data_IF_592125658753
#
_entry.id   IF_592125658753
#
_cell.length_a   1.000
_cell.length_b   1.000
_cell.length_c   1.000
_cell.angle_alpha   90.00
_cell.angle_beta   90.00
_cell.angle_gamma   90.00
#
_symmetry.space_group_name_H-M   'P 1'
#
loop_
_entity.id
_entity.type
_entity.pdbx_description
1 polymer ?
#
# COMPACT_ATOMS: atom_id res chain seq x y z
N UNK A 1 -12.85 2.44 -9.12
CA UNK A 1 -12.74 1.11 -8.62
C UNK A 1 -12.57 0.19 -9.70
N UNK A 2 -11.20 -0.49 -9.79
CA UNK A 2 -11.11 -1.25 -11.00
C UNK A 2 -11.52 -2.91 -10.31
N UNK A 3 -11.27 -4.09 -10.40
CA UNK A 3 -11.97 -5.20 -9.64
C UNK A 3 -10.58 -5.96 -8.86
N UNK A 4 -9.70 -5.11 -8.65
CA UNK A 4 -8.65 -5.84 -7.92
C UNK A 4 -8.54 -5.04 -7.16
N UNK A 5 -8.74 -3.32 -6.88
CA UNK A 5 -9.05 -2.72 -6.02
C UNK A 5 -10.20 -2.83 -4.94
N UNK A 6 -11.43 -3.33 -5.44
CA UNK A 6 -12.19 -3.81 -4.35
C UNK A 6 -11.94 -5.37 -4.02
N UNK A 7 -11.20 -6.20 -4.58
CA UNK A 7 -10.75 -7.23 -3.71
C UNK A 7 -9.82 -6.93 -2.77
N UNK A 8 -8.63 -6.05 -2.90
CA UNK A 8 -7.89 -5.57 -1.68
C UNK A 8 -8.46 -5.66 -0.66
N UNK A 9 -9.58 -4.37 -0.55
CA UNK A 9 -10.37 -3.87 0.26
C UNK A 9 -11.36 -5.20 0.81
N UNK A 10 -11.60 -5.63 0.01
CA UNK A 10 -12.89 -7.29 0.71
C UNK A 10 -11.90 -7.79 1.78
N UNK A 11 -10.55 -7.75 1.10
CA UNK A 11 -9.81 -9.33 1.87
C UNK A 11 -9.01 -8.43 3.03
N UNK A 12 -8.85 -6.96 2.88
CA UNK A 12 -9.23 -6.50 4.73
C UNK A 12 -9.95 -6.48 5.37
N UNK A 13 -11.26 -6.05 4.78
CA UNK A 13 -12.08 -6.56 5.86
C UNK A 13 -12.41 -7.60 6.56
N UNK A 14 -12.13 -8.67 5.39
CA UNK A 14 -12.39 -10.23 6.03
C UNK A 14 -11.51 -10.42 7.59
N UNK A 15 -9.99 -10.08 7.26
CA UNK A 15 -9.58 -9.81 8.32
C UNK A 15 -9.60 -8.85 9.25
N UNK A 16 -10.78 -8.26 9.30
CA UNK A 16 -11.21 -6.81 10.49
C UNK A 16 -9.84 -5.76 10.43
N UNK A 17 -9.19 -5.71 9.09
CA UNK A 17 -8.46 -4.77 8.95
C UNK A 17 -9.30 -3.35 8.64
N UNK A 18 -8.96 -2.07 9.65
CA UNK A 18 -9.24 -0.93 8.26
C UNK A 18 -8.72 -0.11 7.45
N UNK A 19 -9.49 -0.72 6.78
CA UNK A 19 -9.01 0.17 4.98
C UNK A 19 -8.25 1.96 4.94
N UNK A 20 -9.13 2.30 5.87
CA UNK A 20 -8.56 3.59 6.70
C UNK A 20 -7.46 4.13 7.45
N UNK A 21 -6.97 3.03 8.01
CA UNK A 21 -6.04 2.96 8.82
C UNK A 21 -4.98 3.88 8.05
N UNK A 22 -4.05 4.70 8.47
CA UNK A 22 -2.96 5.24 8.12
C UNK A 22 -1.48 4.65 8.83
N UNK A 23 -0.22 5.09 7.78
CA UNK A 23 0.92 4.80 8.19
C UNK A 23 1.80 6.18 8.34
N UNK A 24 2.29 6.26 9.38
CA UNK A 24 3.22 8.00 9.43
C UNK A 24 4.58 7.41 8.60
N UNK A 25 5.25 7.83 7.88
CA UNK A 25 6.74 7.53 7.21
C UNK A 25 7.32 8.70 7.82
N UNK A 26 8.54 8.70 8.61
CA UNK A 26 9.65 9.78 8.38
C UNK A 26 10.62 9.58 6.82
N UNK A 27 10.58 10.77 6.10
CA UNK A 27 11.66 10.74 5.01
C UNK A 27 12.33 11.89 5.25
N UNK A 28 13.40 12.22 5.53
CA UNK A 28 14.44 12.62 5.81
C UNK A 28 14.05 13.84 7.34
N UNK A 29 13.71 13.76 8.16
CA UNK A 29 13.13 14.31 9.02
C UNK A 29 11.69 14.70 8.84
N UNK A 30 10.76 14.43 7.65
CA UNK A 30 9.68 14.89 7.44
C UNK A 30 8.70 13.52 7.55
N UNK A 31 7.61 13.85 8.58
CA UNK A 31 6.38 12.90 8.32
C UNK A 31 5.30 13.10 7.51
N UNK A 32 5.35 11.67 6.83
CA UNK A 32 4.46 11.61 5.48
C UNK A 32 3.16 10.57 5.84
N UNK A 33 2.12 11.32 6.46
CA UNK A 33 1.20 10.14 6.72
C UNK A 33 0.34 9.57 5.24
N UNK A 34 0.15 8.03 5.26
CA UNK A 34 -0.46 7.65 4.35
C UNK A 34 -1.31 6.59 4.79
N UNK A 35 -2.74 6.58 4.05
CA UNK A 35 -3.93 5.31 4.36
C UNK A 35 -3.21 4.11 3.29
N UNK A 36 -4.32 3.46 3.98
CA UNK A 36 -4.14 1.86 3.26
C UNK A 36 -4.69 2.11 1.83
N UNK A 37 -5.94 2.74 2.11
CA UNK A 37 -7.12 3.21 0.72
C UNK A 37 -6.12 3.92 0.26
N UNK A 38 -4.86 5.09 0.24
CA UNK A 38 -4.37 5.73 -0.80
C UNK A 38 -3.18 4.72 -1.52
N UNK A 39 -2.63 3.61 -0.19
CA UNK A 39 -1.58 3.26 -1.29
C UNK A 39 -1.87 1.93 -2.14
N UNK A 40 -3.27 1.60 -1.93
CA UNK A 40 -3.89 0.70 -2.61
C UNK A 40 -4.14 1.34 -3.75
N UNK A 41 -4.96 2.44 -4.35
CA UNK A 41 -5.67 2.86 -5.17
C UNK A 41 -4.42 3.40 -6.23
N UNK A 42 -3.17 3.74 -5.74
CA UNK A 42 -2.09 3.72 -6.25
C UNK A 42 -1.55 2.81 -7.31
N UNK A 43 -1.22 2.18 -6.65
CA UNK A 43 -0.48 0.58 -6.96
C UNK A 43 -1.54 0.12 -8.09
N UNK A 44 -2.88 0.34 -7.73
CA UNK A 44 -3.59 -0.32 -8.58
C UNK A 44 -4.28 0.44 -9.74
N UNK A 45 -3.43 1.81 -10.10
CA UNK A 45 -3.39 2.67 -11.19
C UNK A 45 -2.12 2.16 -11.83
N UNK A 46 -1.04 1.41 -11.48
CA UNK A 46 0.03 0.61 -11.99
C UNK A 46 -0.34 -0.07 -13.27
N UNK A 47 0.86 -0.82 -13.77
CA UNK A 47 0.62 -2.02 -14.87
C UNK A 47 -0.40 -2.74 -14.18
N UNK A 48 -1.25 -3.97 -15.16
CA UNK A 48 -1.86 -4.86 -14.62
C UNK A 48 -0.52 -6.21 -14.09
N UNK A 49 0.66 -6.04 -14.52
CA UNK A 49 1.29 -7.08 -13.38
C UNK A 49 1.92 -6.37 -12.05
N UNK A 50 2.08 -5.31 -11.64
CA UNK A 50 1.93 -4.82 -11.08
C UNK A 50 1.44 -4.72 -9.99
N UNK A 51 -0.28 -4.82 -10.47
CA UNK A 51 -1.75 -4.81 -9.45
C UNK A 51 -1.23 -6.46 -9.04
N UNK A 52 -1.42 -7.27 -10.17
CA UNK A 52 -1.30 -8.40 -9.88
C UNK A 52 -0.70 -9.44 -8.10
N UNK A 53 0.85 -8.57 -8.68
CA UNK A 53 2.00 -8.83 -7.61
C UNK A 53 1.53 -8.22 -6.46
N UNK A 54 1.39 -6.84 -5.67
CA UNK A 54 0.44 -6.22 -4.72
C UNK A 54 -0.60 -7.18 -4.43
N UNK A 55 -1.77 -7.66 -5.22
CA UNK A 55 -2.66 -8.48 -4.20
C UNK A 55 -2.05 -9.70 -4.14
N UNK A 56 -1.37 -10.46 -4.54
CA UNK A 56 -0.49 -11.68 -3.89
C UNK A 56 -0.07 -11.18 -2.91
N UNK A 57 0.76 -10.20 -2.92
CA UNK A 57 2.01 -10.24 -1.63
C UNK A 57 1.00 -9.36 -0.39
N UNK A 58 -0.34 -8.86 -0.44
CA UNK A 58 -0.86 -8.41 0.17
C UNK A 58 -1.90 -9.82 0.91
N UNK A 59 -2.31 -10.70 -0.12
CA UNK A 59 -2.95 -12.04 0.46
C UNK A 59 -1.96 -12.82 1.32
N UNK A 60 -0.48 -12.68 1.00
CA UNK A 60 0.80 -13.55 1.87
C UNK A 60 0.81 -12.38 2.94
N UNK A 61 0.75 -11.12 3.22
CA UNK A 61 0.81 -10.51 4.33
C UNK A 61 -0.19 -10.56 5.40
N UNK A 62 -1.69 -10.77 5.00
CA UNK A 62 -2.66 -10.97 5.36
C UNK A 62 -3.03 -12.68 6.21
N UNK A 63 -1.86 -13.78 5.79
CA UNK A 63 -1.81 -15.16 5.90
C UNK A 63 -0.50 -14.94 7.13
N UNK A 64 0.31 -13.85 7.58
CA UNK A 64 1.02 -13.47 8.42
C UNK A 64 0.39 -12.12 9.65
N UNK A 65 -0.52 -12.37 9.60
CA UNK A 65 -1.79 -11.88 10.21
C UNK A 65 -1.11 -9.92 10.74
N UNK A 66 -1.75 -8.97 11.06
CA UNK A 66 -1.99 -7.62 11.80
C UNK A 66 -0.33 -6.95 11.32
N UNK A 67 0.34 -7.94 11.90
CA UNK A 67 1.60 -7.16 11.66
C UNK A 67 2.89 -7.86 10.64
N UNK A 68 2.42 -8.83 9.65
CA UNK A 68 2.35 -8.68 7.87
C UNK A 68 1.48 -7.56 7.28
N UNK A 69 0.80 -7.07 7.44
CA UNK A 69 -0.29 -6.24 7.19
C UNK A 69 0.75 -4.74 7.45
N UNK A 70 0.78 -4.92 8.02
CA UNK A 70 1.33 -3.25 8.82
C UNK A 70 2.82 -3.24 8.05
N UNK A 71 3.63 -4.12 8.14
CA UNK A 71 4.70 -4.32 7.40
C UNK A 71 5.02 -4.03 5.78
N UNK A 72 3.56 -4.86 5.24
CA UNK A 72 3.35 -5.02 4.04
C UNK A 72 2.86 -3.27 3.47
N UNK A 73 2.41 -2.78 4.27
CA UNK A 73 1.91 -1.67 4.04
C UNK A 73 3.00 -0.52 3.87
N UNK A 74 3.84 -0.44 5.15
CA UNK A 74 5.13 0.60 5.35
C UNK A 74 6.35 0.39 4.23
N UNK A 75 6.25 -1.17 3.69
CA UNK A 75 7.10 -1.12 2.23
C UNK A 75 6.54 -0.44 1.57
N UNK A 76 5.52 -0.47 0.92
CA UNK A 76 4.72 -0.18 0.28
C UNK A 76 4.55 1.25 -0.43
N UNK A 77 4.33 1.79 1.05
CA UNK A 77 4.01 3.24 1.38
C UNK A 77 5.61 3.97 1.30
N UNK A 78 6.70 3.60 1.35
CA UNK A 78 8.24 3.39 1.74
C UNK A 78 8.75 3.60 0.17
N UNK A 79 7.75 3.12 -0.90
CA UNK A 79 8.23 2.41 -1.96
C UNK A 79 7.61 3.67 -2.95
N UNK A 80 6.41 4.04 -2.81
CA UNK A 80 5.65 5.47 -3.14
C UNK A 80 6.04 6.18 -2.74
N UNK A 81 6.61 6.53 -1.96
CA UNK A 81 7.51 7.79 -1.21
C UNK A 81 9.01 8.21 -2.33
N UNK A 82 9.67 6.83 -2.26
CA UNK A 82 11.29 7.25 -2.79
C UNK A 82 10.35 6.87 -4.78
N UNK A 83 9.22 6.64 -5.18
CA UNK A 83 9.66 7.34 -6.27
C UNK A 83 9.04 8.47 -7.03
N UNK A 84 8.10 9.11 -5.91
CA UNK A 84 7.73 10.07 -5.85
C UNK A 84 8.93 11.46 -5.58
N UNK A 85 9.71 10.85 -4.64
CA UNK A 85 10.68 11.86 -4.36
C UNK A 85 11.85 11.54 -5.74
N UNK A 86 12.16 10.08 -6.32
CA UNK A 86 12.69 10.31 -7.48
C UNK A 86 12.81 11.53 -8.19
N UNK A 87 11.16 11.86 -8.62
CA UNK A 87 10.55 12.29 -9.86
C UNK A 87 10.66 13.61 -9.30
N UNK A 88 11.16 14.18 -8.20
CA UNK A 88 10.98 15.72 -7.41
C UNK A 88 12.88 16.15 -7.80
N UNK A 89 13.92 14.82 -7.82
CA UNK A 89 15.06 15.59 -8.02
C UNK A 89 15.78 15.19 -9.36
N UNK A 90 14.84 14.78 -10.59
CA UNK A 90 14.87 15.02 -11.40
C UNK A 90 14.11 16.25 -12.60
N UNK A 91 13.62 16.95 -11.58
CA UNK A 91 12.62 17.95 -12.58
C UNK A 91 13.63 19.42 -11.84
#
# INVERSE_FOLDING_TARGET
>A
MNALEKKCRQLLLQDNIDSDSEIDFDVNGKIHTLSYTYIIETFMQASTESQLVFVAALQKALEAGETGVSKFFQGMGQLLLMTHLSEKLEA
#
